data_IF_362648862138
#
_entry.id   IF_362648862138
#
_cell.length_a   1.000
_cell.length_b   1.000
_cell.length_c   1.000
_cell.angle_alpha   90.00
_cell.angle_beta   90.00
_cell.angle_gamma   90.00
#
_symmetry.space_group_name_H-M   'P 1'
#
loop_
_entity.id
_entity.type
_entity.pdbx_description
1 polymer ?
#
# COMPACT_ATOMS: atom_id res chain seq x y z
N UNK A 1 -8.49 3.43 -23.06
CA UNK A 1 -9.36 3.33 -21.55
C UNK A 1 -7.85 4.19 -20.89
N UNK A 2 -8.33 5.16 -20.37
CA UNK A 2 -6.96 5.56 -19.96
C UNK A 2 -7.37 4.96 -18.27
N UNK A 3 -5.71 4.23 -17.48
CA UNK A 3 -5.86 3.90 -16.24
C UNK A 3 -5.62 4.79 -15.11
N UNK A 4 -6.10 4.76 -14.45
CA UNK A 4 -6.88 5.59 -12.95
C UNK A 4 -5.68 5.37 -12.06
N UNK A 5 -5.11 6.16 -11.13
CA UNK A 5 -4.14 5.84 -10.13
C UNK A 5 -4.44 6.90 -8.83
N UNK A 6 -3.94 6.10 -7.87
CA UNK A 6 -3.71 6.91 -7.26
C UNK A 6 -2.33 6.95 -6.42
N UNK A 7 -1.63 8.38 -6.11
CA UNK A 7 -0.18 8.26 -5.66
C UNK A 7 -0.12 9.20 -4.21
N UNK A 8 0.92 8.20 -3.87
CA UNK A 8 1.33 8.48 -2.25
C UNK A 8 2.71 8.40 -2.40
N UNK A 9 3.37 9.83 -2.05
CA UNK A 9 4.50 10.17 -1.48
C UNK A 9 4.75 10.01 -0.28
N UNK A 10 5.41 9.19 0.83
CA UNK A 10 5.57 9.15 1.99
C UNK A 10 6.75 8.25 2.71
N UNK A 11 7.29 8.71 3.53
CA UNK A 11 8.61 8.03 5.06
C UNK A 11 8.12 6.84 5.57
N UNK A 12 8.27 5.66 5.67
CA UNK A 12 8.42 4.23 6.15
C UNK A 12 8.23 4.38 7.37
N UNK A 13 7.16 4.73 8.14
CA UNK A 13 7.41 4.66 9.40
C UNK A 13 7.15 3.03 10.31
N UNK A 14 7.83 3.16 11.47
CA UNK A 14 7.83 2.24 12.47
C UNK A 14 6.27 1.95 12.96
N UNK A 15 5.92 0.47 12.67
CA UNK A 15 4.75 0.24 13.08
C UNK A 15 4.52 -0.97 14.11
N UNK A 16 3.52 -1.88 14.14
CA UNK A 16 3.07 -2.41 15.49
C UNK A 16 3.86 -3.78 14.99
N UNK A 17 4.71 -3.92 13.61
CA UNK A 17 5.07 -5.35 13.83
C UNK A 17 4.20 -6.38 12.59
N UNK A 18 3.12 -6.43 13.29
CA UNK A 18 2.31 -7.95 13.66
C UNK A 18 2.57 -8.50 12.03
N UNK A 19 2.14 -7.69 10.84
CA UNK A 19 2.25 -8.31 9.77
C UNK A 19 3.42 -9.73 9.66
N UNK A 20 4.90 -8.94 10.04
CA UNK A 20 6.14 -9.40 10.09
C UNK A 20 6.17 -10.76 10.96
N UNK A 21 5.62 -10.88 12.38
CA UNK A 21 4.91 -12.46 12.50
C UNK A 21 3.96 -12.73 12.35
N UNK A 22 2.80 -12.52 10.99
CA UNK A 22 3.05 -13.28 10.18
C UNK A 22 3.22 -14.19 8.95
N UNK A 23 4.53 -12.95 8.73
CA UNK A 23 5.34 -13.50 7.74
C UNK A 23 4.82 -12.53 6.37
N UNK A 24 4.47 -11.69 6.56
CA UNK A 24 3.93 -10.62 5.43
C UNK A 24 4.35 -9.34 6.33
N UNK A 25 5.84 -9.19 6.27
CA UNK A 25 5.97 -7.81 6.61
C UNK A 25 5.40 -6.46 5.40
N UNK A 26 5.13 -5.28 6.49
CA UNK A 26 4.50 -3.97 5.46
C UNK A 26 5.62 -2.91 5.39
N UNK A 27 5.63 -2.06 4.57
CA UNK A 27 5.92 -0.72 4.45
C UNK A 27 4.72 0.77 4.79
N UNK A 28 4.72 1.08 6.20
CA UNK A 28 3.30 2.04 6.58
C UNK A 28 3.89 2.77 6.17
N UNK A 29 3.24 3.86 5.64
CA UNK A 29 2.73 5.26 5.23
C UNK A 29 1.82 5.78 5.83
N UNK A 30 2.19 7.25 6.88
CA UNK A 30 0.48 7.45 6.98
C UNK A 30 -0.05 8.76 5.93
N UNK A 31 -1.13 8.77 5.74
CA UNK A 31 -1.97 9.34 4.84
C UNK A 31 -2.37 10.67 5.80
N UNK A 32 -1.48 11.78 5.92
CA UNK A 32 -1.57 12.94 6.56
C UNK A 32 -2.93 14.04 6.33
N UNK A 33 -3.15 14.24 5.11
CA UNK A 33 -3.83 15.46 4.59
C UNK A 33 -5.46 14.78 3.87
N UNK A 34 -5.40 13.63 3.21
CA UNK A 34 -6.86 13.53 2.69
C UNK A 34 -7.14 12.54 2.80
N UNK A 35 -7.15 11.48 3.72
CA UNK A 35 -8.11 9.99 4.27
C UNK A 35 -9.61 10.44 3.30
N UNK A 36 -10.24 10.98 2.69
CA UNK A 36 -11.66 11.03 1.91
C UNK A 36 -11.33 10.81 0.54
N UNK A 37 -10.02 10.94 0.06
CA UNK A 37 -9.58 10.62 -1.34
C UNK A 37 -9.36 9.32 -2.06
N UNK A 38 -9.50 8.45 -1.10
CA UNK A 38 -8.89 6.87 -1.78
C UNK A 38 -9.63 6.17 -0.57
N UNK A 39 -10.57 5.16 -1.04
CA UNK A 39 -11.38 3.84 -0.45
C UNK A 39 -10.15 3.10 0.41
N UNK A 40 -11.14 3.23 1.40
CA UNK A 40 -10.32 1.81 2.23
C UNK A 40 -10.56 0.60 1.50
N UNK A 41 -9.32 -0.26 2.22
CA UNK A 41 -9.56 -1.78 1.24
C UNK A 41 -7.99 -2.22 0.85
N UNK A 42 -7.85 -3.66 0.28
CA UNK A 42 -6.50 -3.85 -0.34
C UNK A 42 -6.97 -3.48 -1.67
N UNK A 43 -5.61 -3.35 -2.38
CA UNK A 43 -5.14 -2.91 -3.51
C UNK A 43 -4.17 -3.31 -4.34
N UNK A 44 -3.80 -3.33 -5.38
CA UNK A 44 -3.38 -3.74 -6.32
C UNK A 44 -2.07 -2.55 -6.89
N UNK A 45 -0.91 -2.35 -6.79
CA UNK A 45 -0.07 -1.00 -7.29
C UNK A 45 1.77 -1.57 -7.13
N UNK A 46 2.37 -0.27 -7.26
CA UNK A 46 3.92 -0.71 -7.71
C UNK A 46 4.29 0.49 -5.94
N UNK A 47 5.43 0.49 -6.03
CA UNK A 47 6.06 0.87 -5.16
C UNK A 47 7.47 1.44 -5.85
N UNK A 48 8.12 2.77 -5.68
CA UNK A 48 9.27 3.15 -6.06
C UNK A 48 9.92 3.24 -4.74
N UNK A 49 11.21 3.23 -5.06
CA UNK A 49 12.18 3.32 -4.34
C UNK A 49 13.02 4.40 -4.49
N UNK A 50 13.76 5.42 -3.62
CA UNK A 50 14.76 6.26 -3.72
C UNK A 50 16.01 5.59 -5.01
N UNK A 51 15.94 4.88 -4.70
CA UNK A 51 17.49 4.05 -5.85
C UNK A 51 16.31 3.89 -7.73
N UNK A 52 15.30 4.17 -7.43
CA UNK A 52 14.46 4.16 -8.82
C UNK A 52 13.77 2.87 -9.49
N UNK A 53 13.98 1.71 -8.25
CA UNK A 53 13.64 0.49 -8.48
C UNK A 53 11.81 0.27 -7.95
N UNK A 54 11.43 -0.15 -9.20
CA UNK A 54 10.11 -0.50 -9.08
C UNK A 54 9.67 -1.77 -8.60
N UNK A 55 8.56 -1.88 -7.97
CA UNK A 55 8.60 -3.53 -6.94
C UNK A 55 7.38 -3.29 -7.09
N UNK A 56 6.53 -4.50 -7.27
CA UNK A 56 5.02 -4.67 -7.04
C UNK A 56 4.45 -5.18 -5.24
N UNK A 57 3.41 -4.37 -5.21
CA UNK A 57 3.01 -4.77 -3.71
C UNK A 57 1.31 -4.92 -4.18
N UNK A 58 1.05 -5.58 -2.74
CA UNK A 58 -0.26 -5.75 -2.43
C UNK A 58 -0.24 -4.85 -0.95
N UNK A 59 -1.28 -3.80 -1.11
CA UNK A 59 -1.49 -2.73 -0.19
C UNK A 59 -2.80 -2.51 0.07
N UNK A 60 -2.51 -2.67 1.77
CA UNK A 60 -4.00 -2.00 2.78
C UNK A 60 -4.14 -0.90 2.65
N UNK A 61 -4.89 -0.35 2.66
CA UNK A 61 -5.45 1.33 2.80
C UNK A 61 -6.75 1.55 4.18
N UNK A 62 -6.58 1.51 5.53
CA UNK A 62 -7.27 2.01 6.14
C UNK A 62 -6.78 2.25 7.45
N UNK A 63 -7.39 2.31 8.49
CA UNK A 63 -7.41 3.22 9.85
C UNK A 63 -6.74 2.16 11.09
N UNK A 64 -4.98 2.36 11.85
CA UNK A 64 -5.09 2.25 12.39
C UNK A 64 -6.33 2.00 14.19
N UNK A 65 -7.22 1.17 14.57
CA UNK A 65 -8.01 1.49 15.62
C UNK A 65 -6.70 1.18 16.94
N UNK A 66 -5.28 1.67 17.34
CA UNK A 66 -4.67 1.53 18.44
C UNK A 66 -4.16 2.79 18.68
N UNK A 67 -3.87 3.11 20.17
CA UNK A 67 -3.43 3.63 20.73
C UNK A 67 -3.88 5.95 21.16
N UNK A 68 -4.76 6.26 19.86
CA UNK A 68 -5.35 7.16 20.04
C UNK A 68 -6.93 7.83 19.60
N UNK A 69 -7.40 6.44 19.98
CA UNK A 69 -9.31 6.47 19.97
C UNK A 69 -9.70 7.59 18.56
N UNK A 70 -10.64 8.17 18.60
CA UNK A 70 -11.18 8.69 17.43
C UNK A 70 -10.04 9.31 16.69
N UNK A 71 -9.15 9.39 16.98
CA UNK A 71 -7.81 10.43 16.25
C UNK A 71 -6.93 9.55 15.02
N UNK A 72 -6.87 8.19 15.43
CA UNK A 72 -6.58 7.71 14.51
C UNK A 72 -6.24 7.80 13.17
N UNK A 73 -4.78 7.63 12.56
CA UNK A 73 -4.67 8.43 11.23
C UNK A 73 -4.68 7.23 10.61
N UNK A 74 -5.06 7.65 8.84
CA UNK A 74 -5.26 6.36 8.12
C UNK A 74 -3.74 6.21 7.68
N UNK A 75 -3.58 5.05 7.19
CA UNK A 75 -2.52 4.42 6.60
C UNK A 75 -2.45 3.62 5.33
N UNK A 76 -1.46 3.86 4.95
CA UNK A 76 -1.00 2.61 3.90
C UNK A 76 -0.25 1.69 4.11
N UNK A 77 -0.70 0.47 4.18
CA UNK A 77 0.31 -0.64 4.65
C UNK A 77 0.75 -1.49 3.38
N UNK A 78 1.73 -1.11 2.70
CA UNK A 78 2.60 -1.98 1.48
C UNK A 78 3.41 -3.44 1.72
N UNK A 79 2.41 -4.37 1.33
CA UNK A 79 3.12 -5.55 1.66
C UNK A 79 4.02 -5.67 0.23
N UNK A 80 5.38 -5.46 -0.33
CA UNK A 80 5.95 -5.59 -1.05
C UNK A 80 6.56 -7.18 -1.81
N UNK A 81 5.90 -7.45 -2.83
CA UNK A 81 5.68 -8.35 -3.19
C UNK A 81 7.61 -9.12 -3.63
N UNK A 82 7.79 -10.21 -3.56
CA UNK A 82 9.37 -10.95 -3.47
C UNK A 82 10.26 -10.19 -2.63
N UNK A 83 10.37 -8.83 -2.05
CA UNK A 83 11.27 -8.50 -1.67
C UNK A 83 11.79 -8.84 -0.16
N UNK A 84 12.89 -8.62 -0.11
CA UNK A 84 13.40 -9.36 1.15
C UNK A 84 14.36 -7.80 1.86
N UNK A 85 14.10 -7.49 2.76
CA UNK A 85 14.71 -5.86 3.66
C UNK A 85 14.04 -5.48 4.51
N UNK A 86 14.84 -4.80 4.92
CA UNK A 86 14.31 -2.89 5.55
C UNK A 86 13.98 -2.07 4.83
N UNK A 87 13.17 -1.47 4.99
CA UNK A 87 12.55 -0.25 4.16
C UNK A 87 12.62 1.16 5.22
N UNK A 88 12.97 0.84 6.14
CA UNK A 88 12.72 2.00 7.70
C UNK A 88 13.00 3.49 7.51
N UNK A 89 12.55 4.66 7.02
CA UNK A 89 12.93 5.73 7.12
C UNK A 89 13.14 5.91 5.72
N UNK A 90 13.06 5.25 4.73
CA UNK A 90 12.90 5.60 3.36
C UNK A 90 12.04 5.95 2.33
N UNK A 91 11.94 7.00 1.78
CA UNK A 91 10.98 7.58 1.72
C UNK A 91 10.34 6.97 -0.02
N UNK A 92 9.38 6.22 -0.12
CA UNK A 92 8.57 5.50 -1.49
C UNK A 92 7.27 6.26 -2.21
N UNK A 93 7.37 6.06 -3.19
CA UNK A 93 6.50 6.36 -4.20
C UNK A 93 5.47 5.56 -4.09
N UNK A 94 4.02 5.62 -4.08
CA UNK A 94 3.49 4.22 -3.78
C UNK A 94 2.51 4.69 -5.15
N UNK A 95 1.79 3.74 -6.22
CA UNK A 95 0.95 3.98 -7.01
C UNK A 95 -0.43 2.69 -6.61
N UNK A 96 -1.45 3.23 -6.16
CA UNK A 96 -2.67 2.15 -6.37
C UNK A 96 -3.23 1.95 -7.26
N UNK A 97 -3.75 0.79 -8.03
CA UNK A 97 -4.14 0.95 -9.31
C UNK A 97 -5.54 0.29 -9.53
N UNK A 98 -5.38 -0.91 -8.36
CA UNK A 98 -6.66 -1.14 -8.55
C UNK A 98 -7.41 -1.92 -6.76
N UNK A 99 -8.66 -1.75 -6.82
CA UNK A 99 -9.16 -2.00 -5.50
C UNK A 99 -9.24 -3.54 -5.88
N UNK A 100 -8.89 -4.13 -4.96
CA UNK A 100 -8.93 -5.75 -4.65
C UNK A 100 -10.54 -6.68 -3.99
N UNK A 101 -10.44 -5.67 -2.96
CA UNK A 101 -11.14 -5.44 -1.93
C UNK A 101 -11.49 -4.55 -0.88
N UNK A 102 -13.00 -4.71 -0.13
CA UNK A 102 -13.03 -4.22 1.56
C UNK A 102 -11.63 -4.22 2.39
N UNK A 103 -11.48 -3.57 3.45
CA UNK A 103 -11.27 -4.13 4.42
C UNK A 103 -12.43 -5.15 5.16
N UNK A 104 -11.77 -6.30 5.75
CA UNK A 104 -12.27 -7.09 6.18
C UNK A 104 -12.05 -7.59 7.99
N UNK A 105 -13.05 -8.22 8.56
CA UNK A 105 -12.39 -8.70 10.21
C UNK A 105 -12.38 -10.17 10.06
N UNK A 106 -11.03 -10.72 10.37
CA UNK A 106 -11.15 -11.71 10.42
C UNK A 106 -11.72 -12.95 11.99
N UNK A 107 -11.87 -14.11 12.07
CA UNK A 107 -12.24 -14.76 12.99
C UNK A 107 -11.18 -15.41 13.50
N UNK A 108 -9.81 -16.06 13.09
CA UNK A 108 -8.68 -16.32 13.00
C UNK A 108 -7.48 -15.83 12.35
N UNK A 109 -6.35 -16.29 12.98
CA UNK A 109 -5.04 -16.34 12.39
C UNK A 109 -5.16 -16.40 10.62
N UNK A 110 -5.71 -18.09 10.82
CA UNK A 110 -5.55 -18.69 9.42
C UNK A 110 -6.73 -18.20 8.32
N UNK A 111 -7.38 -17.51 8.81
CA UNK A 111 -8.61 -16.93 8.10
C UNK A 111 -7.91 -15.69 7.42
N UNK A 112 -7.28 -15.03 8.20
CA UNK A 112 -6.39 -13.68 7.84
C UNK A 112 -5.16 -14.43 6.71
N UNK A 113 -3.91 -14.92 7.46
CA UNK A 113 -3.54 -15.25 6.37
C UNK A 113 -3.73 -16.35 4.73
N UNK A 114 -4.70 -16.31 4.99
CA UNK A 114 -5.83 -16.87 3.71
C UNK A 114 -6.14 -15.78 2.34
N UNK A 115 -6.54 -14.84 3.50
CA UNK A 115 -7.24 -13.51 2.52
C UNK A 115 -5.64 -12.57 2.66
N UNK A 116 -4.09 -12.48 3.37
CA UNK A 116 -3.20 -12.38 2.61
C UNK A 116 -2.41 -12.72 1.35
N UNK A 117 -2.95 -14.01 1.68
CA UNK A 117 -2.13 -15.08 0.38
C UNK A 117 -2.93 -14.91 -1.30
N UNK A 118 -4.37 -14.69 -0.88
CA UNK A 118 -5.04 -14.23 -2.00
C UNK A 118 -5.08 -13.08 -2.29
N UNK A 119 -5.06 -12.20 -1.48
CA UNK A 119 -4.44 -10.50 -1.94
C UNK A 119 -3.14 -11.00 -2.89
N UNK A 120 -2.24 -11.29 -2.24
CA UNK A 120 -0.36 -11.18 -3.07
C UNK A 120 -0.82 -11.83 -4.32
N UNK A 121 -1.48 -12.69 -4.27
CA UNK A 121 -2.11 -13.55 -5.71
C UNK A 121 -2.36 -12.70 -6.63
N UNK A 122 -3.69 -11.57 -6.21
CA UNK A 122 -3.93 -11.23 -7.18
C UNK A 122 -3.31 -9.85 -7.25
N UNK A 123 -3.01 -9.30 -6.29
CA UNK A 123 -1.31 -7.97 -6.70
C UNK A 123 -0.32 -8.51 -7.96
N UNK A 124 -0.36 -9.93 -7.82
CA UNK A 124 1.02 -10.14 -8.84
C UNK A 124 0.08 -10.32 -10.14
N UNK A 125 -1.09 -11.17 -10.20
CA UNK A 125 -1.86 -11.28 -11.29
C UNK A 125 -1.75 -9.73 -11.72
N UNK A 126 -1.96 -8.68 -10.80
CA UNK A 126 -2.28 -7.18 -11.95
C UNK A 126 -0.77 -7.00 -12.27
N UNK A 127 -0.24 -6.84 -11.79
CA UNK A 127 0.79 -6.29 -12.09
C UNK A 127 1.34 -6.83 -12.56
N UNK A 128 1.35 -8.25 -13.07
CA UNK A 128 2.02 -8.55 -14.63
C UNK A 128 1.39 -8.17 -15.60
N UNK A 129 -0.07 -7.87 -15.62
CA UNK A 129 -0.95 -6.77 -16.19
C UNK A 129 -0.82 -6.01 -16.76
N UNK A 130 0.17 -4.84 -15.59
CA UNK A 130 0.48 -3.53 -15.70
C UNK A 130 1.67 -3.09 -15.42
N UNK A 131 3.07 -3.66 -15.94
CA UNK A 131 3.89 -3.10 -15.83
C UNK A 131 4.19 -2.07 -15.50
N UNK A 132 5.34 -2.05 -14.75
CA UNK A 132 5.73 -0.29 -14.22
C UNK A 132 6.20 0.69 -15.31
N UNK A 133 6.43 0.26 -16.20
CA UNK A 133 6.87 1.03 -17.35
C UNK A 133 5.44 1.94 -17.91
N UNK A 134 3.97 1.39 -17.76
CA UNK A 134 3.46 2.11 -18.05
C UNK A 134 2.62 2.64 -16.87
N UNK A 135 3.14 3.49 -15.53
CA UNK A 135 3.06 3.91 -14.44
C UNK A 135 2.81 5.52 -15.27
N UNK A 136 2.16 6.07 -14.70
CA UNK A 136 1.98 7.31 -15.06
C UNK A 136 2.98 8.54 -14.03
N UNK A 137 3.16 9.57 -14.27
CA UNK A 137 4.05 10.35 -13.77
C UNK A 137 3.77 10.73 -12.37
N UNK A 138 4.44 10.29 -11.30
CA UNK A 138 4.04 10.48 -10.42
C UNK A 138 3.71 12.18 -9.46
N UNK A 139 4.40 13.06 -10.18
CA UNK A 139 4.02 14.57 -9.99
C UNK A 139 5.35 14.98 -8.57
N UNK A 140 5.30 15.78 -8.25
CA UNK A 140 5.63 16.54 -6.73
C UNK A 140 4.35 16.29 -6.03
N UNK A 141 4.47 16.14 -4.80
CA UNK A 141 3.24 16.00 -3.50
C UNK A 141 4.23 16.39 -2.34
N UNK A 142 3.33 16.52 -1.23
CA UNK A 142 4.03 16.76 -0.02
C UNK A 142 3.47 15.05 0.95
N UNK A 143 4.74 14.63 2.09
CA UNK A 143 4.53 13.33 2.14
C UNK A 143 3.06 12.97 3.20
N UNK A 144 2.48 12.21 2.77
CA UNK A 144 0.98 11.41 2.83
C UNK A 144 0.36 12.40 2.12
N UNK A 145 0.33 12.95 1.01
CA UNK A 145 -0.42 13.57 0.25
C UNK A 145 -0.96 12.30 -0.88
N UNK A 146 -2.45 12.33 -1.16
CA UNK A 146 -2.56 11.69 -1.90
C UNK A 146 -3.06 12.18 -3.10
N UNK A 147 -2.69 12.06 -4.48
CA UNK A 147 -2.81 12.24 -5.71
C UNK A 147 -3.69 11.32 -7.07
N UNK A 148 -4.41 11.73 -7.25
CA UNK A 148 -5.49 11.25 -8.71
C UNK A 148 -4.61 11.40 -9.82
N UNK A 149 -4.31 10.44 -10.56
CA UNK A 149 -3.16 10.46 -11.88
C UNK A 149 -3.33 9.73 -12.93
N UNK A 150 -3.92 9.71 -14.33
CA UNK A 150 -4.03 9.59 -15.19
C UNK A 150 -3.08 8.76 -16.01
N UNK A 151 -2.93 7.81 -16.58
CA UNK A 151 -2.39 6.89 -18.07
C UNK A 151 -2.68 6.76 -19.12
#
# INVERSE_FOLDING_TARGET
MTSEYFVVRGTVEHGDERGRELGFPTANIALRDQSGSIGDGVWAGWVRRADGTHLPAAISVGRRPTYYGADGYRLLEAHILDFKGDLYDETLVVWLGAHLREQQKYSSAEDLITALKNDIAAATQWTAAHPAASLPAAGESELGEVRRVEA
#
